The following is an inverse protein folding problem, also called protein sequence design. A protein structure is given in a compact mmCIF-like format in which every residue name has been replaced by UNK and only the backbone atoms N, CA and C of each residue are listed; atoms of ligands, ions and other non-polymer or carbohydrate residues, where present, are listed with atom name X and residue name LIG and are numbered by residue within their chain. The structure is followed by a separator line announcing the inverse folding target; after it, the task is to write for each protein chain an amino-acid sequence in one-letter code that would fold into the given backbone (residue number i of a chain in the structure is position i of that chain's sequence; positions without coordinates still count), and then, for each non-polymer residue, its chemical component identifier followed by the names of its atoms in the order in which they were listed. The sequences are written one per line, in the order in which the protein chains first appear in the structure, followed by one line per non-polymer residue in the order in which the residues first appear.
data_IF_701716129202
#
_entry.id   IF_701716129202
#
_cell.length_a   1.000
_cell.length_b   1.000
_cell.length_c   1.000
_cell.angle_alpha   90.00
_cell.angle_beta   90.00
_cell.angle_gamma   90.00
#
_symmetry.space_group_name_H-M   'P 1'
#
loop_
_entity.id
_entity.type
_entity.pdbx_description
1 polymer ?
#
# COMPACT_ATOMS: atom_id res chain seq x y z
N UNK A 1 2.26 31.96 -30.09
CA UNK A 1 1.95 31.22 -28.69
C UNK A 1 2.57 29.70 -28.77
N UNK A 2 2.96 28.52 -28.31
CA UNK A 2 2.73 27.28 -28.55
C UNK A 2 2.46 26.82 -26.67
N UNK A 3 0.86 26.75 -26.73
CA UNK A 3 0.15 25.81 -25.66
C UNK A 3 0.91 24.54 -25.16
N UNK A 4 2.05 24.71 -24.12
CA UNK A 4 2.17 23.61 -23.34
C UNK A 4 1.11 23.03 -23.11
N UNK A 5 0.96 21.70 -23.82
CA UNK A 5 -0.52 21.03 -23.32
C UNK A 5 0.49 19.91 -22.19
N UNK A 6 -0.70 20.42 -21.28
CA UNK A 6 -0.36 19.86 -19.96
C UNK A 6 -0.61 18.33 -19.48
N UNK A 7 0.85 17.92 -20.11
CA UNK A 7 0.44 16.20 -19.71
C UNK A 7 1.09 15.62 -18.32
N UNK A 8 -0.54 15.35 -18.04
CA UNK A 8 -0.78 15.15 -16.25
C UNK A 8 0.37 13.70 -15.77
N UNK A 9 1.71 14.09 -15.65
CA UNK A 9 2.38 12.75 -15.63
C UNK A 9 1.59 12.28 -13.83
N UNK A 10 1.18 11.13 -13.66
CA UNK A 10 0.24 10.57 -12.69
C UNK A 10 1.79 9.94 -12.05
N UNK A 11 2.33 10.42 -10.86
CA UNK A 11 2.88 10.24 -9.80
C UNK A 11 2.05 9.49 -8.50
N UNK A 12 2.44 8.34 -7.96
CA UNK A 12 1.16 8.05 -6.68
C UNK A 12 2.35 8.28 -5.55
N UNK A 13 2.18 8.72 -4.87
CA UNK A 13 2.78 8.93 -3.51
C UNK A 13 2.17 8.25 -2.26
N UNK A 14 3.00 6.88 -2.15
CA UNK A 14 2.59 6.02 -0.99
C UNK A 14 3.54 6.56 0.58
N UNK A 15 2.32 6.56 1.61
CA UNK A 15 3.29 6.58 3.25
C UNK A 15 3.24 5.75 3.85
N UNK A 16 4.60 4.97 4.54
CA UNK A 16 4.52 4.02 5.17
C UNK A 16 4.66 4.60 6.24
N UNK A 17 4.06 3.74 7.41
CA UNK A 17 4.24 4.09 9.13
C UNK A 17 5.36 2.93 9.27
N UNK A 18 6.83 2.76 8.90
CA UNK A 18 7.65 2.15 10.26
C UNK A 18 8.21 3.13 11.16
N UNK A 19 7.77 2.44 12.43
CA UNK A 19 8.39 2.97 13.93
C UNK A 19 9.69 2.17 13.45
N UNK A 20 10.61 3.06 12.87
CA UNK A 20 12.01 2.10 12.42
C UNK A 20 12.98 1.71 13.27
N UNK A 21 12.69 1.82 15.04
CA UNK A 21 13.56 1.55 15.81
C UNK A 21 13.42 0.63 16.95
N UNK A 22 12.09 -0.51 16.79
CA UNK A 22 11.62 -1.45 17.69
C UNK A 22 10.93 -2.01 17.24
N UNK A 23 11.14 -2.49 15.86
CA UNK A 23 9.57 -3.07 15.24
C UNK A 23 10.57 -4.51 14.21
N UNK A 24 11.75 -4.28 14.15
CA UNK A 24 12.27 -5.39 13.45
C UNK A 24 12.83 -6.63 14.53
N UNK A 25 12.70 -6.52 15.69
CA UNK A 25 12.87 -8.77 16.49
C UNK A 25 11.55 -8.86 16.64
N UNK A 26 10.47 -8.41 16.61
CA UNK A 26 9.41 -9.32 16.92
C UNK A 26 8.31 -9.93 16.03
N UNK A 27 8.94 -9.69 14.44
CA UNK A 27 7.82 -10.28 13.26
C UNK A 27 8.87 -10.99 12.58
N UNK A 28 10.01 -11.54 12.92
CA UNK A 28 11.02 -12.29 11.85
C UNK A 28 10.34 -14.46 12.39
N UNK A 29 9.92 -14.47 13.36
CA UNK A 29 9.67 -15.70 13.92
C UNK A 29 8.63 -16.49 13.18
N UNK A 30 7.52 -15.54 12.77
CA UNK A 30 6.44 -16.26 12.08
C UNK A 30 6.64 -16.02 10.49
N UNK A 31 7.95 -15.77 9.69
CA UNK A 31 7.85 -15.93 8.40
C UNK A 31 8.58 -17.07 7.83
N UNK A 32 8.47 -17.39 6.50
CA UNK A 32 8.72 -18.74 6.31
C UNK A 32 10.23 -18.39 5.62
N UNK A 33 11.15 -18.77 5.61
CA UNK A 33 12.18 -18.55 5.53
C UNK A 33 12.64 -18.09 3.66
N UNK A 34 12.94 -16.84 3.44
CA UNK A 34 13.53 -16.02 2.49
C UNK A 34 14.46 -15.70 2.16
N UNK A 35 15.62 -16.20 1.45
CA UNK A 35 16.78 -16.20 1.13
C UNK A 35 17.21 -14.30 1.07
N UNK A 36 16.30 -13.94 1.60
CA UNK A 36 16.90 -12.17 1.23
C UNK A 36 15.74 -11.02 2.54
N UNK A 37 16.04 -10.83 3.88
CA UNK A 37 14.96 -10.45 4.21
C UNK A 37 14.60 -9.26 4.01
N UNK A 38 15.18 -8.19 2.62
CA UNK A 38 14.91 -7.14 1.99
C UNK A 38 13.59 -7.14 0.82
N UNK A 39 13.61 -8.33 0.42
CA UNK A 39 12.41 -8.36 -0.95
C UNK A 39 11.19 -9.24 -0.09
N UNK A 40 10.55 -8.56 0.77
CA UNK A 40 9.09 -8.90 1.28
C UNK A 40 8.00 -8.59 0.77
N UNK A 41 7.13 -8.91 0.66
CA UNK A 41 5.95 -8.67 -0.29
C UNK A 41 6.30 -7.97 -1.74
N UNK A 42 7.02 -8.75 -2.77
CA UNK A 42 7.72 -8.12 -3.74
C UNK A 42 6.64 -8.41 -4.52
N UNK A 43 5.63 -9.28 -4.31
CA UNK A 43 4.24 -9.69 -5.32
C UNK A 43 3.03 -9.45 -4.60
N UNK A 44 1.74 -9.19 -5.17
CA UNK A 44 0.94 -9.53 -4.62
C UNK A 44 -0.13 -10.78 -4.36
N UNK A 45 0.51 -11.73 -5.19
CA UNK A 45 0.52 -13.13 -4.46
C UNK A 45 1.31 -13.26 -2.86
N UNK A 46 2.44 -12.95 -3.16
CA UNK A 46 2.97 -13.42 -1.80
C UNK A 46 2.00 -12.00 -0.49
N UNK A 47 1.94 -11.45 -0.96
CA UNK A 47 1.12 -10.85 0.07
C UNK A 47 -0.40 -11.50 0.51
N UNK A 48 -0.91 -11.78 -0.74
CA UNK A 48 -2.46 -12.34 -0.73
C UNK A 48 -2.19 -13.54 0.33
N UNK A 49 -1.40 -14.19 -0.28
CA UNK A 49 -0.77 -15.74 1.11
C UNK A 49 -0.57 -15.57 1.92
N UNK A 50 0.01 -14.61 2.32
CA UNK A 50 0.36 -14.13 3.87
C UNK A 50 -0.20 -13.63 4.24
N UNK A 51 -1.91 -13.32 3.86
CA UNK A 51 -2.90 -13.09 4.19
C UNK A 51 -3.76 -14.29 4.98
N UNK A 52 -3.55 -15.01 3.83
CA UNK A 52 -4.45 -16.12 3.97
C UNK A 52 -3.88 -17.69 4.44
N UNK A 53 -2.93 -17.52 4.96
CA UNK A 53 -1.86 -18.00 5.62
C UNK A 53 -2.67 -18.20 7.46
N UNK A 54 -3.29 -16.74 7.68
CA UNK A 54 -3.94 -16.76 9.07
C UNK A 54 -5.09 -16.50 8.54
N UNK A 55 -5.95 -17.28 7.98
CA UNK A 55 -7.17 -17.14 7.61
C UNK A 55 -7.93 -18.22 8.58
N UNK A 56 -7.23 -19.35 9.37
CA UNK A 56 -7.55 -20.58 10.47
C UNK A 56 -7.76 -19.78 11.99
N UNK A 57 -6.63 -18.95 12.30
CA UNK A 57 -6.63 -18.28 13.44
C UNK A 57 -7.45 -16.98 13.20
N UNK A 58 -7.74 -15.98 11.80
CA UNK A 58 -8.23 -15.10 12.19
C UNK A 58 -8.91 -15.00 10.91
N UNK A 59 -10.45 -15.66 11.05
CA UNK A 59 -11.20 -16.28 9.43
C UNK A 59 -11.88 -14.99 9.18
N UNK A 60 -12.49 -14.19 10.21
CA UNK A 60 -13.15 -12.91 9.85
C UNK A 60 -12.00 -11.68 9.56
N UNK A 61 -11.08 -11.63 10.15
CA UNK A 61 -10.48 -10.76 9.76
C UNK A 61 -9.74 -10.53 8.42
N UNK A 62 -9.32 -11.92 8.39
CA UNK A 62 -8.95 -12.24 6.97
C UNK A 62 -10.07 -12.13 5.87
N UNK A 63 -11.14 -12.65 5.78
CA UNK A 63 -12.44 -13.12 4.97
C UNK A 63 -12.32 -11.24 4.81
N UNK A 64 -12.93 -9.94 5.78
CA UNK A 64 -12.88 -8.84 5.66
C UNK A 64 -12.34 -8.15 4.72
N UNK A 65 -10.68 -8.31 4.78
CA UNK A 65 -9.58 -7.39 3.90
C UNK A 65 -9.88 -7.58 2.98
N UNK A 66 -9.94 -9.37 2.19
CA UNK A 66 -9.58 -9.58 1.08
C UNK A 66 -10.87 -9.53 0.23
N UNK A 67 -11.99 -9.64 0.86
CA UNK A 67 -13.05 -9.14 -0.18
C UNK A 67 -13.25 -8.19 -0.18
N UNK A 68 -12.86 -6.85 0.67
CA UNK A 68 -13.29 -5.17 0.40
C UNK A 68 -11.96 -5.35 -0.46
N UNK A 69 -10.84 -5.73 -0.33
CA UNK A 69 -9.73 -5.62 -1.88
C UNK A 69 -10.02 -5.89 -2.56
N UNK A 70 -10.48 -7.40 -2.95
CA UNK A 70 -11.22 -7.57 -4.68
C UNK A 70 -12.36 -6.56 -4.77
N UNK A 71 -13.65 -6.55 -4.02
CA UNK A 71 -14.62 -6.51 -4.61
C UNK A 71 -14.74 -5.16 -4.51
N UNK A 72 -14.08 -4.28 -3.22
CA UNK A 72 -14.35 -2.37 -3.34
C UNK A 72 -12.97 -1.97 -4.08
N UNK A 73 -11.67 -2.29 -3.69
CA UNK A 73 -10.68 -1.32 -4.26
C UNK A 73 -10.27 -1.72 -5.27
N UNK A 74 -10.36 -3.28 -6.15
CA UNK A 74 -9.92 -3.93 -7.71
C UNK A 74 -11.51 -3.80 -8.20
N UNK A 75 -12.69 -3.95 -7.54
CA UNK A 75 -13.69 -3.87 -8.38
C UNK A 75 -14.18 -3.25 -9.77
N UNK A 76 -14.73 -4.18 -10.27
CA UNK A 76 -14.82 -3.91 -12.40
C UNK A 76 -13.57 -2.74 -12.61
N UNK A 77 -12.56 -3.44 -12.29
CA UNK A 77 -11.36 -2.81 -12.84
C UNK A 77 -11.26 -3.38 -14.59
N UNK A 78 -12.13 -3.24 -15.46
CA UNK A 78 -11.87 -3.10 -16.69
C UNK A 78 -10.99 -1.25 -16.95
N UNK A 79 -9.55 -2.09 -15.77
CA UNK A 79 -8.66 -0.63 -15.97
C UNK A 79 -7.80 -1.98 -16.75
N UNK A 80 -7.97 -1.51 -17.77
CA UNK A 80 -6.83 -1.73 -18.98
C UNK A 80 -5.64 -0.81 -18.25
N UNK A 81 -4.86 -0.81 -17.37
CA UNK A 81 -3.46 -0.26 -16.52
C UNK A 81 -2.61 -1.08 -17.55
N UNK A 82 -2.30 0.33 -18.62
CA UNK A 82 -1.15 -0.68 -19.39
C UNK A 82 0.05 -0.88 -18.65
N UNK A 83 -0.27 -2.15 -18.77
CA UNK A 83 0.79 -2.83 -18.06
C UNK A 83 2.16 -3.29 -18.09
N UNK A 84 2.58 -2.61 -18.92
CA UNK A 84 3.71 -1.86 -19.62
C UNK A 84 4.36 -0.42 -19.18
N UNK A 85 3.50 0.49 -18.17
CA UNK A 85 4.00 1.45 -17.74
C UNK A 85 4.04 1.46 -16.58
N UNK A 86 4.78 0.94 -15.45
CA UNK A 86 5.24 1.59 -14.19
C UNK A 86 5.39 2.60 -13.69
N UNK A 87 4.22 2.96 -13.11
CA UNK A 87 3.87 3.93 -12.63
C UNK A 87 4.58 3.94 -11.17
N UNK A 88 5.65 5.37 -11.49
CA UNK A 88 6.85 5.33 -10.18
C UNK A 88 5.62 5.85 -9.13
N UNK A 89 6.09 5.60 -8.21
CA UNK A 89 5.50 5.56 -6.63
C UNK A 89 6.50 6.26 -5.57
N UNK A 90 6.22 7.20 -4.73
CA UNK A 90 7.37 8.02 -3.99
C UNK A 90 6.28 7.60 -2.65
N UNK A 91 7.21 7.11 -1.79
CA UNK A 91 6.90 7.13 -0.17
C UNK A 91 7.83 8.43 0.07
N UNK A 92 6.82 9.14 0.94
CA UNK A 92 7.26 10.16 2.59
C UNK A 92 7.11 9.54 3.36
N UNK A 93 8.04 9.39 4.23
CA UNK A 93 8.20 9.00 5.48
C UNK A 93 8.56 10.18 6.08
N UNK A 94 7.98 10.27 7.65
CA UNK A 94 8.53 11.58 7.98
C UNK A 94 8.22 10.55 9.70
N UNK A 95 8.83 11.86 10.83
CA UNK A 95 8.76 11.34 12.27
C UNK A 95 7.50 11.09 12.83
N UNK A 96 6.45 12.07 12.51
CA UNK A 96 4.90 12.22 12.72
C UNK A 96 4.08 12.48 11.12
N UNK A 97 2.66 11.78 11.74
CA UNK A 97 1.79 11.58 10.68
C UNK A 97 1.59 13.01 9.70
N UNK A 98 1.60 14.02 10.52
CA UNK A 98 1.26 15.41 10.01
C UNK A 98 2.46 15.78 9.11
N UNK A 99 3.97 15.72 9.45
CA UNK A 99 4.52 16.23 8.43
C UNK A 99 5.03 15.27 7.68
N UNK A 100 4.62 13.76 7.44
CA UNK A 100 4.87 13.24 6.42
C UNK A 100 3.30 13.69 5.40
N UNK A 101 2.77 13.67 5.96
CA UNK A 101 1.63 13.89 5.25
C UNK A 101 1.40 15.10 4.53
N UNK A 102 1.90 16.61 5.03
CA UNK A 102 2.06 17.37 4.69
C UNK A 102 3.15 17.55 3.64
N UNK A 103 3.88 17.01 4.03
CA UNK A 103 5.45 17.16 3.45
C UNK A 103 5.03 16.17 1.72
N UNK A 104 3.68 15.17 1.97
CA UNK A 104 3.63 14.51 0.83
C UNK A 104 2.86 15.01 -0.17
N UNK A 105 1.95 15.92 0.57
CA UNK A 105 0.70 17.08 0.00
C UNK A 105 1.56 17.76 -1.25
N UNK A 106 2.73 19.07 -0.54
CA UNK A 106 2.96 19.63 -1.01
C UNK A 106 4.24 19.26 -2.06
N UNK A 107 5.02 17.84 -2.34
CA UNK A 107 6.00 17.22 -2.97
C UNK A 107 4.47 16.70 -4.29
N UNK A 108 3.10 16.37 -4.04
CA UNK A 108 2.48 15.94 -4.88
C UNK A 108 2.20 16.84 -5.54
N UNK A 109 2.04 18.29 -5.05
CA UNK A 109 1.62 19.73 -5.74
C UNK A 109 2.91 20.12 -6.48
N UNK A 110 4.13 20.10 -6.44
CA UNK A 110 4.89 20.45 -7.01
C UNK A 110 5.35 19.64 -8.10
N UNK A 111 4.82 18.40 -7.76
CA UNK A 111 5.24 17.02 -8.75
C UNK A 111 3.85 16.98 -10.18
N UNK A 112 2.85 17.77 -10.11
CA UNK A 112 1.75 17.31 -10.33
C UNK A 112 1.32 16.22 -10.25
N UNK A 113 1.38 15.84 -9.00
CA UNK A 113 1.59 13.86 -8.86
C UNK A 113 0.05 14.21 -8.07
N UNK A 114 -0.41 12.31 -7.99
CA UNK A 114 -1.39 11.96 -7.03
C UNK A 114 -0.83 11.92 -5.72
N UNK A 115 -1.15 12.28 -5.07
CA UNK A 115 -1.19 12.41 -3.00
C UNK A 115 -2.09 10.91 -2.70
N UNK A 116 -1.57 9.98 -2.19
CA UNK A 116 -2.43 8.64 -2.22
C UNK A 116 -2.19 8.79 -0.53
N UNK A 117 -3.53 9.02 0.15
CA UNK A 117 -3.12 8.48 1.85
C UNK A 117 -3.41 7.44 2.25
N UNK A 118 -2.43 6.86 3.14
CA UNK A 118 -2.35 5.21 3.30
C UNK A 118 -2.95 4.89 4.94
N UNK A 119 -3.63 4.00 5.07
CA UNK A 119 -4.18 3.07 3.71
C UNK A 119 -5.54 3.41 2.87
N UNK A 120 -5.70 3.25 1.35
CA UNK A 120 -6.74 3.84 0.66
C UNK A 120 -8.43 4.12 1.42
N UNK A 121 -9.22 4.67 1.17
CA UNK A 121 -10.63 4.82 1.46
C UNK A 121 -11.37 3.04 1.56
N UNK A 122 -11.35 2.50 0.93
CA UNK A 122 -11.68 0.92 0.63
C UNK A 122 -10.83 -0.10 1.52
N UNK A 123 -9.89 0.80 1.82
CA UNK A 123 -9.53 -0.41 3.46
C UNK A 123 -9.28 0.26 4.84
N UNK A 124 -9.17 1.75 4.50
CA UNK A 124 -9.12 2.69 6.39
C UNK A 124 -9.51 2.08 7.14
N UNK A 125 -10.95 1.25 7.27
CA UNK A 125 -11.87 0.78 8.00
C UNK A 125 -10.61 -0.15 9.08
N UNK A 126 -9.74 -0.81 7.99
CA UNK A 126 -9.19 -2.32 8.78
C UNK A 126 -7.86 -1.87 9.11
N UNK A 127 -7.39 -0.72 9.51
CA UNK A 127 -6.09 -0.33 9.80
C UNK A 127 -5.59 -0.41 11.27
N UNK A 128 -6.58 -1.05 12.46
CA UNK A 128 -6.46 -1.75 13.09
C UNK A 128 -7.39 -3.15 13.38
N UNK A 129 -7.07 -3.72 12.41
CA UNK A 129 -7.72 -5.18 12.30
C UNK A 129 -6.35 -6.12 13.26
N UNK A 130 -5.31 -5.92 12.82
CA UNK A 130 -4.01 -6.52 13.09
C UNK A 130 -2.59 -5.60 14.00
N UNK A 131 -2.66 -6.88 14.85
CA UNK A 131 -1.58 -6.33 16.09
C UNK A 131 -0.73 -5.62 15.43
N UNK A 132 0.09 -4.74 16.06
CA UNK A 132 1.19 -3.70 15.80
C UNK A 132 2.74 -4.88 15.43
N UNK A 133 3.33 -4.56 14.68
CA UNK A 133 5.05 -5.67 14.81
C UNK A 133 4.54 -7.13 13.80
N UNK A 134 3.41 -7.10 13.44
CA UNK A 134 3.17 -8.43 13.19
C UNK A 134 3.44 -8.33 11.27
N UNK A 135 4.23 -9.58 10.97
CA UNK A 135 3.70 -10.16 9.79
C UNK A 135 2.80 -9.72 8.83
N UNK A 136 1.19 -10.12 9.55
CA UNK A 136 0.12 -10.11 8.80
C UNK A 136 0.01 -8.57 8.72
N UNK A 137 0.05 -7.94 9.52
CA UNK A 137 -0.14 -6.53 9.61
C UNK A 137 0.24 -5.73 8.05
N UNK A 138 1.92 -6.10 8.77
CA UNK A 138 3.05 -5.93 7.24
C UNK A 138 2.27 -5.86 6.07
N UNK A 139 1.69 -7.12 5.91
CA UNK A 139 1.13 -7.92 4.79
C UNK A 139 -0.11 -7.13 4.51
N UNK A 140 -0.82 -6.72 5.42
CA UNK A 140 -2.38 -5.37 5.30
C UNK A 140 -1.70 -4.38 4.39
N UNK A 141 -0.84 -3.92 5.17
CA UNK A 141 -0.48 -2.16 4.75
C UNK A 141 0.52 -2.79 3.31
N UNK A 142 0.95 -3.59 2.86
CA UNK A 142 1.45 -4.08 1.81
C UNK A 142 0.21 -3.96 0.33
N UNK A 143 -0.48 -4.51 1.18
CA UNK A 143 -2.12 -4.84 0.25
C UNK A 143 -2.70 -3.63 -0.03
N UNK A 144 -2.57 -2.81 0.59
CA UNK A 144 -2.79 -1.53 0.39
C UNK A 144 -2.17 -0.16 -0.09
N UNK A 145 -0.70 -0.83 -0.75
CA UNK A 145 -0.01 -0.12 -2.12
C UNK A 145 -1.16 -0.52 -3.06
N UNK A 146 -0.59 -1.78 -3.32
CA UNK A 146 -1.39 -2.70 -4.59
C UNK A 146 -2.90 -1.75 -4.59
N UNK A 147 -3.61 -1.97 -3.89
CA UNK A 147 -5.27 -0.86 -3.71
C UNK A 147 -5.21 -0.16 -4.54
N UNK A 148 -3.42 0.99 -3.67
CA UNK A 148 -4.14 2.10 -3.96
C UNK A 148 -3.14 2.40 -5.59
N UNK A 149 -2.55 1.32 -6.09
CA UNK A 149 -2.61 1.29 -7.42
C UNK A 149 -3.21 1.12 -8.29
N UNK A 150 -4.56 0.31 -7.66
CA UNK A 150 -5.76 0.37 -8.64
C UNK A 150 -6.70 1.59 -9.02
N UNK A 151 -6.44 2.50 -7.75
CA UNK A 151 -6.89 3.80 -8.24
C UNK A 151 -6.99 4.49 -9.11
N UNK A 152 -7.88 4.97 -9.67
CA UNK A 152 -8.15 5.30 -11.39
C UNK A 152 -7.68 6.94 -10.89
N UNK A 153 -6.36 7.59 -11.88
CA UNK A 153 -6.36 8.94 -12.16
C UNK A 153 -7.71 9.86 -12.40
N UNK A 154 -8.11 10.50 -11.45
CA UNK A 154 -9.32 11.34 -11.43
C UNK A 154 -8.92 12.82 -11.61
#
# INVERSE_FOLDING_TARGET
MATLKQTNFCFLILILFGATRGIYEKGLDDMPQQNNPLKLFSSLDIVMDTLLMKQLDMPLQVDLVTKAFTATCVGDANLTLPLTSKMPFIVVEGNTVIDAMEAGKNLAMILNARFINMPPPCLRQFAYLFQKGTTVRRAYFALSRYAAAYQPCK
#
